data_IF_347791297038
#
_entry.id   IF_347791297038
#
_cell.length_a   1.000
_cell.length_b   1.000
_cell.length_c   1.000
_cell.angle_alpha   90.00
_cell.angle_beta   90.00
_cell.angle_gamma   90.00
#
_symmetry.space_group_name_H-M   'P 1'
#
loop_
_entity.id
_entity.type
_entity.pdbx_description
1 polymer ?
#
# COMPACT_ATOMS: atom_id res chain seq x y z
N UNK A 1 28.61 -1.80 -16.50
CA UNK A 1 28.78 -0.32 -15.62
C UNK A 1 28.34 0.99 -16.15
N UNK A 2 27.00 0.74 -15.52
CA UNK A 2 26.32 2.06 -15.33
C UNK A 2 24.86 2.10 -14.85
N UNK A 3 25.17 1.75 -13.46
CA UNK A 3 23.73 1.80 -12.89
C UNK A 3 23.32 3.10 -12.72
N UNK A 4 22.88 4.40 -14.10
CA UNK A 4 22.47 5.71 -13.48
C UNK A 4 20.85 5.37 -14.19
N UNK A 5 20.07 6.00 -13.23
CA UNK A 5 18.93 5.79 -13.76
C UNK A 5 17.66 5.14 -12.91
N UNK A 6 17.64 4.47 -11.80
CA UNK A 6 16.80 3.82 -11.50
C UNK A 6 15.62 4.44 -9.93
N UNK A 7 15.34 5.61 -10.29
CA UNK A 7 14.66 6.46 -9.36
C UNK A 7 13.59 7.58 -10.20
N UNK A 8 13.45 7.64 -11.23
CA UNK A 8 12.52 8.36 -12.13
C UNK A 8 11.36 7.96 -12.68
N UNK A 9 10.30 8.11 -11.80
CA UNK A 9 8.74 7.49 -12.21
C UNK A 9 8.22 7.76 -13.19
N UNK A 10 8.26 6.66 -14.23
CA UNK A 10 7.57 7.39 -15.42
C UNK A 10 5.99 6.29 -16.05
N UNK A 11 5.55 7.28 -16.11
CA UNK A 11 3.86 6.88 -17.02
C UNK A 11 3.95 6.43 -18.01
N UNK A 12 4.08 5.27 -18.42
CA UNK A 12 4.59 4.71 -19.72
C UNK A 12 3.42 5.30 -20.96
N UNK A 13 3.84 5.41 -22.09
CA UNK A 13 2.55 6.17 -23.20
C UNK A 13 2.81 4.87 -23.92
N UNK A 14 1.51 5.00 -24.70
CA UNK A 14 1.07 4.31 -26.02
C UNK A 14 2.08 4.94 -27.35
N UNK A 15 2.54 3.69 -27.95
CA UNK A 15 3.55 4.46 -28.89
C UNK A 15 2.84 4.57 -30.11
N UNK A 16 1.81 4.14 -30.50
CA UNK A 16 0.36 4.16 -31.35
C UNK A 16 -0.17 5.57 -31.00
N UNK A 17 -0.06 6.40 -30.41
CA UNK A 17 -0.95 7.79 -29.93
C UNK A 17 -0.04 8.55 -30.61
N UNK A 18 -1.20 9.29 -31.80
CA UNK A 18 -0.57 10.55 -32.79
C UNK A 18 0.34 11.36 -32.26
N UNK A 19 -0.03 11.60 -30.77
CA UNK A 19 0.37 12.92 -30.56
C UNK A 19 1.78 11.88 -29.12
N UNK A 20 1.74 10.87 -29.03
CA UNK A 20 2.88 10.17 -27.78
C UNK A 20 2.42 10.41 -26.51
N UNK A 21 1.20 11.49 -26.57
CA UNK A 21 0.82 11.46 -24.95
C UNK A 21 -0.16 10.17 -23.83
N UNK A 22 -0.97 9.88 -24.79
CA UNK A 22 -1.78 8.68 -24.43
C UNK A 22 -1.07 7.80 -23.48
N UNK A 23 -2.03 7.57 -21.85
CA UNK A 23 -1.32 7.06 -21.06
C UNK A 23 -1.27 5.45 -21.50
N UNK A 24 -0.46 4.32 -21.48
CA UNK A 24 -0.62 2.89 -21.62
C UNK A 24 -1.54 2.22 -20.16
N UNK A 25 -1.49 3.19 -18.81
CA UNK A 25 -1.86 2.45 -17.87
C UNK A 25 -0.88 1.74 -16.69
N UNK A 26 0.29 1.91 -17.20
CA UNK A 26 1.78 0.87 -16.72
C UNK A 26 2.08 2.20 -16.02
N UNK A 27 2.39 2.05 -14.79
CA UNK A 27 2.74 3.01 -13.62
C UNK A 27 4.46 2.37 -13.22
N UNK A 28 5.93 3.23 -13.43
CA UNK A 28 7.02 2.80 -13.45
C UNK A 28 7.77 3.17 -11.96
N UNK A 29 8.16 2.55 -11.16
CA UNK A 29 8.53 3.41 -9.86
C UNK A 29 7.93 4.15 -8.94
N UNK A 30 8.33 5.55 -9.05
CA UNK A 30 7.64 6.62 -8.02
C UNK A 30 6.16 7.35 -8.74
N UNK A 31 6.04 6.73 -9.69
CA UNK A 31 4.89 7.11 -10.53
C UNK A 31 3.61 5.84 -9.72
N UNK A 32 4.19 5.08 -9.81
CA UNK A 32 2.77 4.64 -8.67
C UNK A 32 2.76 4.69 -7.40
N UNK A 33 3.71 5.07 -6.99
CA UNK A 33 3.02 5.94 -5.37
C UNK A 33 2.32 7.04 -5.49
N UNK A 34 2.26 7.64 -6.06
CA UNK A 34 1.66 8.69 -6.22
C UNK A 34 0.21 8.68 -6.21
N UNK A 35 -0.31 7.05 -7.33
CA UNK A 35 -1.32 6.33 -7.09
C UNK A 35 -1.85 5.73 -5.71
N UNK A 36 -1.03 5.25 -5.25
CA UNK A 36 -0.91 4.41 -4.13
C UNK A 36 -1.15 5.51 -2.42
N UNK A 37 -1.31 6.41 -2.60
CA UNK A 37 -1.88 7.51 -1.80
C UNK A 37 -3.10 7.93 -2.19
N UNK A 38 -4.02 7.83 -3.49
CA UNK A 38 -5.39 7.63 -3.51
C UNK A 38 -6.14 6.56 -3.43
N UNK A 39 -4.96 5.25 -3.64
CA UNK A 39 -5.89 4.46 -3.50
C UNK A 39 -6.11 4.07 -2.19
N UNK A 40 -5.11 4.35 -1.23
CA UNK A 40 -5.21 3.93 0.26
C UNK A 40 -6.28 4.88 0.64
N UNK A 41 -6.53 6.05 0.49
CA UNK A 41 -7.76 6.80 0.47
C UNK A 41 -8.65 6.15 1.15
N UNK A 42 -8.47 4.85 1.98
CA UNK A 42 -9.51 4.24 2.23
C UNK A 42 -10.61 5.00 3.95
N UNK A 43 -12.01 5.48 3.85
CA UNK A 43 -12.58 5.53 4.94
C UNK A 43 -12.83 5.03 6.12
N UNK A 44 -12.11 5.10 7.28
CA UNK A 44 -12.53 4.55 8.80
C UNK A 44 -12.95 2.70 8.69
N UNK A 45 -14.10 3.18 7.74
CA UNK A 45 -14.82 1.89 8.02
C UNK A 45 -14.85 1.08 6.71
N UNK A 46 -14.30 1.14 5.28
CA UNK A 46 -14.02 0.46 4.64
C UNK A 46 -12.54 -0.32 4.76
N UNK A 47 -11.98 0.67 5.62
CA UNK A 47 -10.61 -0.11 6.17
C UNK A 47 -10.65 -1.44 7.35
N UNK A 48 -12.02 -1.16 8.37
CA UNK A 48 -12.66 -1.32 9.10
C UNK A 48 -13.18 -2.99 8.52
N UNK A 49 -13.85 -2.73 7.28
CA UNK A 49 -14.42 -4.22 6.53
C UNK A 49 -13.63 -4.65 6.17
N UNK A 50 -12.71 -4.23 4.93
CA UNK A 50 -11.60 -5.11 4.63
C UNK A 50 -11.02 -6.10 5.39
N UNK A 51 -10.08 -5.16 6.48
CA UNK A 51 -9.09 -6.16 7.37
C UNK A 51 -10.20 -6.97 8.14
N UNK A 52 -11.20 -6.92 8.47
CA UNK A 52 -12.48 -8.03 9.18
C UNK A 52 -12.35 -9.37 7.89
N UNK A 53 -12.66 -8.88 6.86
CA UNK A 53 -12.81 -9.74 5.87
C UNK A 53 -11.26 -10.64 5.40
N UNK A 54 -10.30 -9.37 5.33
CA UNK A 54 -9.12 -10.58 4.97
C UNK A 54 -8.75 -11.90 6.15
N UNK A 55 -9.16 -10.80 7.82
CA UNK A 55 -8.51 -11.83 8.35
C UNK A 55 -9.24 -12.75 8.70
N UNK A 56 -10.63 -13.06 8.38
CA UNK A 56 -11.52 -14.59 8.29
C UNK A 56 -11.10 -15.46 7.11
N UNK A 57 -10.27 -14.32 5.85
CA UNK A 57 -10.17 -15.58 5.25
C UNK A 57 -8.79 -16.26 4.98
N UNK A 58 -8.01 -15.61 6.18
CA UNK A 58 -6.69 -15.96 6.70
C UNK A 58 -6.96 -16.63 7.14
N UNK A 59 -7.93 -16.88 8.75
CA UNK A 59 -8.14 -17.97 9.78
C UNK A 59 -8.81 -18.80 9.00
N UNK A 60 -9.62 -19.02 7.78
CA UNK A 60 -10.41 -19.85 7.56
C UNK A 60 -9.11 -21.14 6.59
N UNK A 61 -7.92 -20.50 6.69
CA UNK A 61 -6.75 -21.29 5.73
C UNK A 61 -6.06 -21.88 7.30
N UNK A 62 -5.74 -21.27 7.83
CA UNK A 62 -5.07 -21.38 9.20
C UNK A 62 -4.05 -21.02 9.43
N UNK A 63 -3.95 -19.45 8.77
CA UNK A 63 -3.28 -19.19 9.00
C UNK A 63 -3.51 -17.91 10.87
N UNK A 64 -2.59 -18.30 11.26
CA UNK A 64 -2.81 -16.85 12.23
C UNK A 64 -1.37 -16.33 12.78
N UNK A 65 -0.51 -15.58 11.65
CA UNK A 65 0.23 -15.05 11.89
C UNK A 65 0.17 -13.95 10.46
N UNK A 66 0.52 -12.49 10.13
CA UNK A 66 0.27 -12.01 8.87
C UNK A 66 1.01 -10.89 9.23
N UNK A 67 1.70 -10.53 8.51
CA UNK A 67 2.59 -9.19 8.17
C UNK A 67 1.92 -8.23 6.85
N UNK A 68 1.50 -7.07 7.90
CA UNK A 68 1.33 -5.82 6.87
C UNK A 68 2.56 -4.81 6.76
N UNK A 69 2.98 -4.84 5.58
CA UNK A 69 3.80 -3.56 4.74
C UNK A 69 3.42 -2.64 3.98
N UNK A 70 4.02 -1.57 4.29
CA UNK A 70 3.59 -0.54 2.98
C UNK A 70 2.25 0.49 3.38
N UNK A 71 1.76 -0.47 4.32
CA UNK A 71 0.39 0.54 4.57
C UNK A 71 0.60 1.85 5.08
N UNK A 72 -0.63 3.11 4.60
CA UNK A 72 -0.47 4.03 5.64
C UNK A 72 -0.57 4.03 7.08
N UNK A 73 0.29 5.41 7.70
CA UNK A 73 -0.03 5.26 9.25
C UNK A 73 -1.34 4.86 9.37
N UNK A 74 -1.87 5.86 9.31
CA UNK A 74 -3.69 5.10 9.74
C UNK A 74 -4.34 3.93 9.43
N UNK A 75 -4.07 3.13 8.75
CA UNK A 75 -4.24 1.69 8.69
C UNK A 75 -3.76 1.02 9.61
N UNK A 76 -2.27 1.53 10.25
CA UNK A 76 -1.48 0.41 11.36
C UNK A 76 -1.76 1.29 12.27
N UNK A 77 -2.61 2.22 12.41
CA UNK A 77 -3.10 2.83 13.63
C UNK A 77 -4.38 2.06 14.11
N UNK A 78 -5.28 1.51 13.05
CA UNK A 78 -6.68 1.15 12.76
C UNK A 78 -6.28 -0.10 13.55
N UNK A 79 -5.30 -1.12 12.82
CA UNK A 79 -4.80 -2.17 12.83
C UNK A 79 -4.34 -2.79 14.36
N UNK A 80 -3.46 -1.81 14.99
CA UNK A 80 -2.86 -1.99 16.74
C UNK A 80 -4.23 -1.58 17.19
N UNK A 81 -4.95 -1.01 17.35
CA UNK A 81 -6.26 -0.74 18.29
C UNK A 81 -7.41 -1.80 17.62
N UNK A 82 -7.69 -2.49 16.65
CA UNK A 82 -8.54 -3.73 16.38
C UNK A 82 -7.88 -5.01 17.02
N UNK A 83 -6.29 -5.00 16.83
CA UNK A 83 -5.55 -5.93 17.61
C UNK A 83 -5.49 -6.10 18.91
N UNK A 84 -5.19 -4.81 19.89
CA UNK A 84 -5.33 -4.13 21.07
C UNK A 84 -6.94 -4.92 21.71
N UNK A 85 -7.95 -4.63 20.87
CA UNK A 85 -9.53 -5.44 21.29
C UNK A 85 -9.37 -6.79 20.92
N UNK A 86 -8.60 -7.45 20.33
CA UNK A 86 -8.63 -8.91 20.04
C UNK A 86 -9.78 -9.40 19.04
N UNK A 87 -10.13 -8.72 18.19
CA UNK A 87 -11.44 -7.98 17.09
C UNK A 87 -10.73 -9.59 16.40
N UNK A 88 -9.14 -9.14 16.28
CA UNK A 88 -9.13 -11.16 15.31
C UNK A 88 -7.70 -11.81 16.04
N UNK A 89 -7.96 -13.02 16.05
CA UNK A 89 -6.73 -14.06 16.72
C UNK A 89 -5.66 -13.90 16.28
N UNK A 90 -5.43 -13.69 14.95
CA UNK A 90 -4.28 -13.70 14.31
C UNK A 90 -3.08 -12.39 15.10
N UNK A 91 -2.15 -12.72 14.30
CA UNK A 91 -0.44 -12.19 15.07
C UNK A 91 -0.57 -11.00 14.10
N UNK A 92 -1.00 -9.64 14.13
CA UNK A 92 -0.51 -9.22 12.76
C UNK A 92 1.39 -8.30 13.21
N UNK A 93 1.93 -8.61 12.31
CA UNK A 93 3.46 -7.77 12.08
C UNK A 93 3.16 -6.60 11.50
N UNK A 94 3.10 -5.44 11.82
CA UNK A 94 2.96 -4.10 11.02
C UNK A 94 4.49 -3.27 10.66
N UNK A 95 4.54 -3.12 9.78
CA UNK A 95 5.43 -2.40 8.67
C UNK A 95 5.18 -0.85 8.41
N UNK A 96 4.74 0.10 8.87
CA UNK A 96 4.12 1.45 8.51
C UNK A 96 5.44 1.87 6.98
N UNK A 97 4.73 2.18 6.38
CA UNK A 97 5.76 3.71 5.43
C UNK A 97 6.03 4.22 6.15
N UNK A 98 7.42 4.67 7.09
CA UNK A 98 7.91 5.76 7.72
C UNK A 98 8.59 7.27 6.76
N UNK A 99 7.70 7.59 5.31
CA UNK A 99 8.07 8.54 4.70
C UNK A 99 7.06 10.00 5.53
N UNK A 100 7.18 9.96 6.62
CA UNK A 100 6.77 11.51 7.28
C UNK A 100 7.93 12.50 7.50
N UNK A 101 9.20 11.24 7.54
CA UNK A 101 10.38 13.04 8.05
C UNK A 101 11.35 12.44 7.12
N UNK A 102 11.47 12.56 5.70
CA UNK A 102 12.08 12.63 4.67
C UNK A 102 12.38 14.02 4.53
N UNK A 103 12.42 14.84 5.85
CA UNK A 103 13.25 16.45 6.29
C UNK A 103 13.76 16.04 7.22
N UNK A 104 15.03 15.61 7.28
CA UNK A 104 15.88 15.57 8.12
C UNK A 104 17.38 15.43 7.50
N UNK A 105 17.72 16.93 7.21
CA UNK A 105 19.27 17.38 7.27
C UNK A 105 18.85 17.60 8.89
#
# INVERSE_FOLDING_TARGET
MSQRLILRGVIVRDPASADGRRPNGVLEETAARAVWDHTLDLGVMDGLRMTTQAAKEYLAVGVTTASAGGMPSAVAELLGFLSGLNQFSQRVALFPLFEKWARAC
#
